data_IF_662410186528
#
_entry.id   IF_662410186528
#
_cell.length_a   1.000
_cell.length_b   1.000
_cell.length_c   1.000
_cell.angle_alpha   90.00
_cell.angle_beta   90.00
_cell.angle_gamma   90.00
#
_symmetry.space_group_name_H-M   'P 1'
#
loop_
_entity.id
_entity.type
_entity.pdbx_description
1 polymer ?
#
# COMPACT_ATOMS: atom_id res chain seq x y z
N UNK A 1 -20.38 12.77 -11.97
CA UNK A 1 -18.72 12.77 -12.59
C UNK A 1 -17.74 13.19 -11.28
N UNK A 2 -18.52 13.60 -10.07
CA UNK A 2 -17.50 13.99 -8.82
C UNK A 2 -16.49 12.72 -8.21
N UNK A 3 -17.78 11.87 -8.23
CA UNK A 3 -17.46 10.87 -6.75
C UNK A 3 -16.09 9.70 -7.62
N UNK A 4 -16.30 9.23 -9.27
CA UNK A 4 -14.85 8.51 -9.54
C UNK A 4 -13.59 9.09 -9.07
N UNK A 5 -13.81 10.60 -9.22
CA UNK A 5 -12.07 11.17 -8.52
C UNK A 5 -11.74 10.75 -7.40
N UNK A 6 -12.22 11.25 -6.81
CA UNK A 6 -12.57 10.10 -5.15
C UNK A 6 -11.69 9.10 -4.92
N UNK A 7 -12.40 8.13 -5.75
CA UNK A 7 -12.39 6.99 -5.46
C UNK A 7 -10.60 6.37 -6.10
N UNK A 8 -10.72 7.02 -7.25
CA UNK A 8 -9.38 6.79 -7.97
C UNK A 8 -7.82 7.13 -6.96
N UNK A 9 -8.50 8.62 -6.59
CA UNK A 9 -7.17 9.08 -5.26
C UNK A 9 -6.74 8.43 -4.23
N UNK A 10 -7.95 7.64 -3.68
CA UNK A 10 -7.80 6.67 -2.26
C UNK A 10 -7.06 5.34 -2.94
N UNK A 11 -7.35 4.83 -4.13
CA UNK A 11 -6.80 3.93 -4.40
C UNK A 11 -5.15 4.08 -5.00
N UNK A 12 -4.86 5.55 -5.80
CA UNK A 12 -3.25 5.41 -5.96
C UNK A 12 -2.60 6.19 -4.38
N UNK A 13 -3.22 6.59 -3.49
CA UNK A 13 -2.59 6.83 -2.30
C UNK A 13 -2.25 5.50 -1.44
N UNK A 14 -3.36 4.51 -1.31
CA UNK A 14 -2.63 2.57 -1.03
C UNK A 14 -1.69 2.80 -2.02
N UNK A 15 -1.84 2.72 -3.07
CA UNK A 15 -0.94 2.04 -3.96
C UNK A 15 1.07 2.84 -3.77
N UNK A 16 0.38 4.30 -3.54
CA UNK A 16 1.71 4.78 -3.30
C UNK A 16 2.32 4.41 -1.83
N UNK A 17 1.80 4.63 -1.13
CA UNK A 17 2.09 3.76 0.34
C UNK A 17 2.54 2.52 0.27
N UNK A 18 1.64 1.60 -0.61
CA UNK A 18 2.64 0.24 -0.73
C UNK A 18 4.17 0.47 -1.36
N UNK A 19 4.08 1.04 -2.00
CA UNK A 19 5.52 1.70 -3.21
C UNK A 19 6.54 2.63 -2.08
N UNK A 20 6.43 3.10 -1.36
CA UNK A 20 6.88 3.57 -0.28
C UNK A 20 7.54 3.02 0.90
N UNK A 21 6.95 1.90 1.09
CA UNK A 21 7.02 0.35 1.73
C UNK A 21 7.91 -0.37 1.77
N UNK A 22 7.53 -0.21 0.31
CA UNK A 22 8.74 -1.36 -0.48
C UNK A 22 9.91 -0.80 -0.90
N UNK A 23 10.14 0.79 -1.19
CA UNK A 23 11.28 1.46 -1.19
C UNK A 23 12.20 1.25 0.21
N UNK A 24 11.60 1.86 1.20
CA UNK A 24 11.93 1.71 2.93
C UNK A 24 12.92 0.30 2.82
N UNK A 25 11.72 -1.01 2.72
CA UNK A 25 12.09 -2.18 2.95
C UNK A 25 13.89 -2.34 2.37
N UNK A 26 13.60 -2.07 0.97
CA UNK A 26 14.76 -2.07 0.10
C UNK A 26 16.01 -1.42 0.76
N UNK A 27 16.09 0.12 1.44
CA UNK A 27 16.73 0.82 1.49
C UNK A 27 17.21 0.29 2.95
N UNK A 28 16.62 -0.59 3.99
CA UNK A 28 16.77 -1.05 5.27
C UNK A 28 18.00 -2.43 4.53
N UNK A 29 17.57 -2.55 3.56
CA UNK A 29 17.99 -4.10 3.08
C UNK A 29 19.84 -3.52 2.85
N UNK A 30 19.96 -2.79 2.39
CA UNK A 30 21.09 -2.20 1.79
C UNK A 30 21.92 -1.61 2.87
N UNK A 31 21.66 -1.18 4.24
CA UNK A 31 21.81 -0.71 5.48
C UNK A 31 22.37 -1.40 6.47
N UNK A 32 22.37 -2.54 6.40
CA UNK A 32 22.65 -3.92 6.87
C UNK A 32 21.76 -4.18 8.19
N UNK A 33 20.56 -3.76 7.90
CA UNK A 33 19.72 -4.04 8.58
C UNK A 33 18.30 -4.81 8.06
N UNK A 34 18.69 -6.12 7.85
CA UNK A 34 18.04 -7.06 6.89
C UNK A 34 16.99 -7.57 7.82
N UNK A 35 16.97 -8.16 9.31
CA UNK A 35 15.58 -8.47 9.50
C UNK A 35 14.69 -7.30 9.71
N UNK A 36 14.91 -5.75 9.73
CA UNK A 36 13.51 -4.79 9.60
C UNK A 36 13.50 -4.42 8.11
N UNK A 37 14.77 -5.02 7.80
CA UNK A 37 14.56 -4.70 5.85
C UNK A 37 13.00 -5.77 5.47
N UNK A 38 13.20 -7.09 6.29
CA UNK A 38 12.25 -7.94 5.87
C UNK A 38 10.69 -7.79 6.41
N UNK A 39 10.76 -7.03 7.74
CA UNK A 39 9.46 -7.37 8.32
C UNK A 39 9.00 -5.79 7.43
N UNK A 40 9.43 -4.62 7.68
CA UNK A 40 8.65 -4.13 6.79
C UNK A 40 7.87 -4.44 5.04
N UNK A 41 9.04 -5.26 4.44
CA UNK A 41 8.72 -5.80 3.39
C UNK A 41 6.95 -6.67 3.02
N UNK A 42 7.40 -7.60 4.24
CA UNK A 42 5.99 -8.15 4.65
C UNK A 42 4.93 -7.31 4.84
N UNK A 43 4.89 -5.87 5.08
CA UNK A 43 3.74 -4.69 5.31
C UNK A 43 3.01 -4.34 3.96
N UNK A 44 4.03 -4.45 2.82
CA UNK A 44 3.64 -4.60 1.28
C UNK A 44 2.08 -4.87 1.18
N UNK A 45 2.27 -6.56 1.33
CA UNK A 45 1.21 -7.28 0.63
C UNK A 45 -0.21 -7.20 1.66
N UNK A 46 0.28 -6.45 3.12
CA UNK A 46 -0.79 -6.36 3.73
C UNK A 46 -1.67 -4.72 3.03
N UNK A 47 -0.83 -3.93 2.65
CA UNK A 47 -1.11 -2.42 2.71
C UNK A 47 -1.99 -2.84 1.37
N UNK A 48 -1.32 -3.42 0.52
CA UNK A 48 -2.24 -3.77 -1.13
C UNK A 48 -3.42 -4.88 -0.88
N UNK A 49 -3.32 -5.46 0.29
CA UNK A 49 -4.80 -6.36 0.72
C UNK A 49 -6.17 -5.50 1.53
N UNK A 50 -5.39 -4.22 2.09
CA UNK A 50 -5.98 -3.58 2.69
C UNK A 50 -6.42 -2.42 2.14
N UNK A 51 -6.07 -1.74 0.98
CA UNK A 51 -6.60 -1.29 -0.35
C UNK A 51 -7.58 -1.76 -1.52
N UNK A 52 -7.67 -2.82 -1.64
CA UNK A 52 -8.29 -4.17 -2.27
C UNK A 52 -9.35 -4.29 -1.89
N UNK A 53 -9.22 -4.57 -0.18
CA UNK A 53 -10.55 -4.75 0.75
C UNK A 53 -11.46 -3.63 0.56
N UNK A 54 -10.78 -2.22 0.87
CA UNK A 54 -11.60 -0.83 0.67
C UNK A 54 -12.36 -0.59 -0.37
N UNK A 55 -11.31 -1.05 -1.67
CA UNK A 55 -12.42 -0.68 -2.68
C UNK A 55 -13.28 -1.84 -3.14
N UNK A 56 -13.02 -3.28 -2.60
CA UNK A 56 -13.86 -3.93 -3.04
C UNK A 56 -14.90 -4.06 -2.15
N UNK A 57 -14.94 -3.93 -0.40
CA UNK A 57 -15.93 -3.83 0.13
C UNK A 57 -17.12 -2.47 0.58
N UNK A 58 -15.94 -1.23 0.21
CA UNK A 58 -16.97 -0.35 -0.01
C UNK A 58 -17.40 0.25 -0.81
N UNK A 59 -16.80 0.17 -2.36
CA UNK A 59 -17.80 0.13 -3.28
C UNK A 59 -18.47 -0.49 -3.45
N UNK A 60 -18.55 -1.62 -3.71
CA UNK A 60 -19.77 -2.85 -3.60
C UNK A 60 -21.37 -2.20 -2.53
N UNK A 61 -21.23 -1.77 -1.65
CA UNK A 61 -22.18 -0.91 -1.32
C UNK A 61 -22.84 0.34 -1.50
N UNK A 62 -22.31 0.82 -2.64
CA UNK A 62 -22.52 2.04 -3.39
C UNK A 62 -23.73 1.92 -4.82
#
# INVERSE_FOLDING_TARGET
MAETHRYRLGVTLFLIAAFASFLLSIGLWFSDYRDEGVFVGLWVPSILAAGAFWTTAVVRRA
#
